data_IF_543027839336
#
_entry.id   IF_543027839336
#
_cell.length_a   1.000
_cell.length_b   1.000
_cell.length_c   1.000
_cell.angle_alpha   90.00
_cell.angle_beta   90.00
_cell.angle_gamma   90.00
#
_symmetry.space_group_name_H-M   'P 1'
#
loop_
_entity.id
_entity.type
_entity.pdbx_description
1 polymer ?
#
# COMPACT_ATOMS: atom_id res chain seq x y z
N UNK A 1 -66.08 -8.22 -19.52
CA UNK A 1 -65.47 -7.35 -20.33
C UNK A 1 -64.10 -8.39 -20.43
N UNK A 2 -63.79 -8.36 -22.21
CA UNK A 2 -63.50 -9.48 -22.72
C UNK A 2 -61.65 -9.51 -22.59
N UNK A 3 -61.11 -10.29 -22.08
CA UNK A 3 -59.39 -10.79 -21.94
C UNK A 3 -58.91 -10.84 -24.00
N UNK A 4 -59.62 -10.85 -25.28
CA UNK A 4 -59.07 -10.93 -26.01
C UNK A 4 -58.82 -9.19 -26.73
N UNK A 5 -59.67 -7.99 -25.97
CA UNK A 5 -59.40 -6.98 -26.46
C UNK A 5 -57.82 -5.91 -25.88
N UNK A 6 -57.11 -6.52 -24.77
CA UNK A 6 -56.36 -6.78 -23.82
C UNK A 6 -55.04 -6.88 -24.51
N UNK A 7 -55.05 -8.24 -25.61
CA UNK A 7 -54.03 -8.76 -26.32
C UNK A 7 -53.92 -7.99 -27.61
N UNK A 8 -54.94 -7.42 -28.19
CA UNK A 8 -54.51 -6.37 -29.35
C UNK A 8 -54.01 -5.31 -29.28
N UNK A 9 -54.23 -4.74 -27.69
CA UNK A 9 -53.68 -3.04 -27.65
C UNK A 9 -52.21 -3.54 -27.34
N UNK A 10 -51.67 -4.83 -27.04
CA UNK A 10 -50.36 -4.88 -26.88
C UNK A 10 -49.50 -5.85 -27.95
N UNK A 11 -50.12 -6.15 -28.79
CA UNK A 11 -49.47 -6.62 -30.20
C UNK A 11 -49.47 -5.31 -31.52
N UNK A 12 -50.27 -4.13 -31.16
CA UNK A 12 -50.14 -2.65 -31.80
C UNK A 12 -48.87 -2.10 -31.74
N UNK A 13 -48.41 -2.09 -30.36
CA UNK A 13 -47.31 -1.30 -29.68
C UNK A 13 -45.63 -1.89 -30.29
N UNK A 14 -45.79 -3.01 -30.81
CA UNK A 14 -44.41 -3.81 -31.26
C UNK A 14 -44.27 -3.94 -32.64
N UNK A 15 -44.31 -2.82 -33.19
CA UNK A 15 -43.88 -2.31 -34.66
C UNK A 15 -42.61 -2.14 -34.56
N UNK A 16 -41.56 -2.77 -34.65
CA UNK A 16 -40.46 -2.37 -34.99
C UNK A 16 -40.20 -1.38 -36.26
N UNK A 17 -40.45 -0.29 -36.33
CA UNK A 17 -40.10 0.58 -37.42
C UNK A 17 -38.76 0.57 -37.25
N UNK A 18 -38.31 -0.15 -38.36
CA UNK A 18 -36.72 -0.03 -38.83
C UNK A 18 -36.58 1.31 -38.99
N UNK A 19 -35.50 2.51 -38.40
CA UNK A 19 -35.49 3.38 -38.97
C UNK A 19 -34.35 3.48 -39.64
N UNK A 20 -34.24 3.48 -40.94
CA UNK A 20 -33.02 3.83 -41.74
C UNK A 20 -32.18 5.19 -41.54
N UNK A 21 -31.21 4.86 -40.73
CA UNK A 21 -30.36 5.76 -40.16
C UNK A 21 -29.54 5.87 -41.42
N UNK A 22 -29.84 6.37 -42.59
CA UNK A 22 -28.13 6.59 -43.44
C UNK A 22 -28.17 7.97 -43.44
N UNK A 23 -27.18 8.52 -42.37
CA UNK A 23 -26.73 9.50 -42.44
C UNK A 23 -25.97 10.07 -41.20
N UNK A 24 -26.86 9.68 -39.76
CA UNK A 24 -26.55 10.01 -38.28
C UNK A 24 -25.57 9.12 -37.37
N UNK A 25 -25.43 8.28 -38.10
CA UNK A 25 -24.28 6.70 -37.48
C UNK A 25 -23.15 6.95 -37.80
N UNK A 26 -22.75 7.96 -39.30
CA UNK A 26 -21.50 8.05 -39.64
C UNK A 26 -20.88 9.33 -39.04
N UNK A 27 -21.85 10.12 -38.31
CA UNK A 27 -21.45 10.99 -37.24
C UNK A 27 -20.79 10.75 -36.39
N UNK A 28 -21.53 10.33 -35.48
CA UNK A 28 -21.12 9.35 -34.30
C UNK A 28 -19.69 8.41 -34.50
N UNK A 29 -19.82 7.88 -35.48
CA UNK A 29 -18.28 7.28 -35.53
C UNK A 29 -17.18 8.03 -36.07
N UNK A 30 -17.56 9.35 -36.50
CA UNK A 30 -16.16 10.31 -37.07
C UNK A 30 -15.95 10.94 -35.71
N UNK A 31 -17.39 11.27 -34.76
CA UNK A 31 -16.57 11.85 -33.08
C UNK A 31 -15.82 10.68 -32.50
N UNK A 32 -16.71 9.14 -32.25
CA UNK A 32 -15.47 8.25 -31.62
C UNK A 32 -14.46 8.03 -31.95
N UNK A 33 -13.93 8.07 -33.13
CA UNK A 33 -12.70 8.23 -34.14
C UNK A 33 -11.86 9.53 -33.40
N UNK A 34 -12.49 10.24 -33.82
CA UNK A 34 -11.55 11.91 -33.49
C UNK A 34 -11.62 11.85 -32.19
N UNK A 35 -11.79 11.53 -31.06
CA UNK A 35 -12.27 10.98 -29.54
C UNK A 35 -11.02 9.59 -29.41
N UNK A 36 -11.35 9.35 -30.08
CA UNK A 36 -9.82 8.19 -29.75
C UNK A 36 -8.97 8.30 -30.55
N UNK A 37 -8.43 9.05 -31.26
CA UNK A 37 -7.51 10.11 -32.23
C UNK A 37 -6.69 10.71 -30.83
N UNK A 38 -7.42 11.94 -30.26
CA UNK A 38 -7.32 12.45 -29.22
C UNK A 38 -6.64 11.93 -27.94
N UNK A 39 -7.37 11.00 -27.37
CA UNK A 39 -6.59 9.70 -26.20
C UNK A 39 -5.63 9.17 -26.60
N UNK A 40 -4.75 9.09 -27.82
CA UNK A 40 -3.92 8.54 -28.34
C UNK A 40 -2.55 9.02 -28.04
N UNK A 41 -2.67 10.45 -27.94
CA UNK A 41 -1.44 11.38 -27.97
C UNK A 41 -1.57 11.99 -26.86
N UNK A 42 -2.39 11.62 -25.65
CA UNK A 42 -2.11 12.06 -24.24
C UNK A 42 -1.13 11.14 -23.41
N UNK A 43 -1.28 10.33 -24.44
CA UNK A 43 0.12 9.07 -23.48
C UNK A 43 1.20 9.16 -22.99
N UNK A 44 2.08 10.03 -24.15
CA UNK A 44 2.69 10.35 -24.55
C UNK A 44 4.01 11.63 -24.18
N UNK A 45 3.17 12.60 -23.28
CA UNK A 45 4.41 13.57 -23.17
C UNK A 45 4.39 13.64 -21.53
N UNK A 46 4.71 13.36 -20.90
CA UNK A 46 5.35 12.96 -19.42
C UNK A 46 6.69 12.89 -19.32
N UNK A 47 7.65 12.96 -20.63
CA UNK A 47 8.83 13.47 -20.59
C UNK A 47 9.20 14.54 -20.72
N UNK A 48 10.22 15.17 -19.21
CA UNK A 48 10.49 16.81 -19.48
C UNK A 48 11.82 16.75 -20.13
N UNK A 49 12.36 17.91 -20.54
CA UNK A 49 13.35 17.67 -21.35
C UNK A 49 14.49 16.81 -20.76
N UNK A 50 15.12 16.06 -21.53
CA UNK A 50 16.46 14.88 -21.14
C UNK A 50 17.27 16.33 -21.48
N UNK A 51 18.40 16.13 -20.24
CA UNK A 51 19.64 17.02 -20.02
C UNK A 51 20.60 15.67 -21.46
N UNK A 52 20.77 17.00 -22.31
CA UNK A 52 22.29 16.28 -23.34
C UNK A 52 22.76 15.38 -22.96
N UNK A 53 23.15 14.27 -23.46
CA UNK A 53 23.92 13.20 -22.78
C UNK A 53 25.06 13.58 -22.72
N UNK A 54 26.65 13.42 -21.81
CA UNK A 54 27.67 13.62 -21.87
C UNK A 54 28.06 11.83 -21.13
N UNK A 55 28.52 11.10 -22.27
CA UNK A 55 29.14 9.83 -21.55
C UNK A 55 30.04 9.95 -21.54
N UNK A 56 30.28 9.50 -20.19
CA UNK A 56 31.53 8.60 -19.64
C UNK A 56 31.35 8.39 -18.09
N UNK A 57 31.07 7.01 -17.66
CA UNK A 57 31.44 5.78 -17.52
C UNK A 57 30.81 4.29 -17.26
N UNK A 58 30.54 3.25 -17.74
CA UNK A 58 30.33 2.48 -17.23
C UNK A 58 30.44 2.54 -15.43
N UNK A 59 29.23 2.51 -14.23
CA UNK A 59 29.08 2.75 -13.43
C UNK A 59 29.75 1.34 -13.43
N UNK A 60 31.00 1.18 -12.25
CA UNK A 60 31.92 0.34 -11.77
C UNK A 60 30.64 0.01 -10.87
N UNK A 61 30.80 -0.98 -10.69
CA UNK A 61 29.23 -1.94 -9.88
C UNK A 61 29.83 -1.39 -8.54
N UNK A 62 29.52 -0.36 -8.02
CA UNK A 62 29.92 0.10 -6.48
C UNK A 62 28.20 -0.92 -6.29
N UNK A 63 28.88 -2.86 -5.61
CA UNK A 63 28.29 -3.37 -4.63
C UNK A 63 28.45 -2.55 -3.75
N UNK A 64 27.64 -1.71 -3.25
CA UNK A 64 27.07 -1.26 -2.11
C UNK A 64 26.56 -2.78 -1.49
N UNK A 65 26.70 -3.57 -1.30
CA UNK A 65 26.45 -4.62 -0.19
C UNK A 65 26.93 -3.86 0.99
N UNK A 66 26.18 -2.90 1.39
CA UNK A 66 25.51 -2.38 2.53
C UNK A 66 24.52 -3.33 2.69
N UNK A 67 24.56 -4.18 3.64
CA UNK A 67 24.00 -5.24 4.56
C UNK A 67 22.36 -3.47 5.00
N UNK A 68 21.39 -3.44 4.11
CA UNK A 68 20.44 -2.29 4.57
C UNK A 68 20.22 -2.75 6.32
N UNK A 69 20.74 -2.49 7.31
CA UNK A 69 20.32 -2.03 8.39
C UNK A 69 18.54 -1.60 8.23
N UNK A 70 17.61 -2.62 8.24
CA UNK A 70 16.52 -2.35 8.40
C UNK A 70 16.16 -2.15 9.76
N UNK A 71 15.62 -0.76 9.61
CA UNK A 71 15.40 -0.67 10.96
C UNK A 71 13.84 -0.25 11.40
N UNK A 72 13.41 -0.93 12.25
CA UNK A 72 11.96 -1.09 12.78
C UNK A 72 11.28 0.07 13.70
N UNK A 73 10.55 1.23 13.40
CA UNK A 73 9.78 1.75 14.43
C UNK A 73 8.93 1.19 15.01
N UNK A 74 8.69 1.14 16.48
CA UNK A 74 8.04 0.33 16.91
C UNK A 74 7.46 2.08 17.96
N UNK A 75 5.80 2.08 18.46
CA UNK A 75 5.51 2.83 19.20
C UNK A 75 4.55 1.99 20.14
N UNK A 76 4.47 2.23 21.46
CA UNK A 76 3.35 2.15 22.47
C UNK A 76 2.94 2.37 23.59
N UNK A 77 2.24 2.02 24.18
CA UNK A 77 1.83 2.41 25.43
C UNK A 77 2.16 1.28 26.73
N UNK A 78 2.42 1.88 27.56
CA UNK A 78 2.77 1.31 28.87
C UNK A 78 1.77 1.73 29.91
N UNK A 79 1.24 0.78 30.71
CA UNK A 79 0.41 0.88 31.90
C UNK A 79 0.58 0.23 33.16
N UNK A 80 -0.09 0.74 34.02
CA UNK A 80 0.34 -0.04 35.13
C UNK A 80 -1.11 -1.68 35.18
N UNK A 81 -1.63 -2.30 35.90
CA UNK A 81 -2.49 -3.32 35.97
C UNK A 81 -3.70 -2.52 36.31
N UNK A 82 -3.53 -1.60 36.93
CA UNK A 82 -5.07 -0.97 36.59
C UNK A 82 -5.40 -0.20 35.61
N UNK A 83 -4.26 -0.06 34.63
CA UNK A 83 -4.52 0.25 32.91
C UNK A 83 -4.44 1.91 32.96
N UNK A 84 -3.68 2.70 34.21
CA UNK A 84 -3.04 4.32 34.24
C UNK A 84 -2.09 3.82 33.45
N UNK A 85 -1.84 5.12 32.56
CA UNK A 85 -0.47 5.22 32.09
C UNK A 85 0.81 4.79 33.33
N UNK A 86 1.77 4.52 32.88
CA UNK A 86 3.04 4.64 33.70
C UNK A 86 3.96 6.44 33.80
N UNK A 87 4.18 6.65 34.93
CA UNK A 87 4.70 7.86 35.17
C UNK A 87 5.97 8.34 34.15
N UNK A 88 5.99 9.83 34.23
CA UNK A 88 6.91 9.91 32.92
C UNK A 88 8.51 9.46 33.43
N UNK A 89 9.06 8.83 32.33
CA UNK A 89 10.38 8.47 33.08
C UNK A 89 11.55 7.58 31.97
N UNK A 90 12.71 7.37 31.90
CA UNK A 90 13.04 6.32 31.08
C UNK A 90 13.26 5.10 31.49
N UNK A 91 12.70 4.22 30.54
CA UNK A 91 12.29 2.62 30.86
C UNK A 91 13.49 1.84 30.00
N UNK A 92 13.95 0.74 30.10
CA UNK A 92 14.94 0.41 29.93
C UNK A 92 14.28 -1.28 29.04
N UNK A 93 14.01 -0.41 27.66
CA UNK A 93 13.02 -1.68 26.87
C UNK A 93 13.78 -2.58 26.20
N UNK A 94 13.19 -3.62 26.32
CA UNK A 94 14.37 -4.81 25.14
C UNK A 94 12.86 -5.27 24.15
N UNK A 95 13.41 -5.13 22.81
CA UNK A 95 12.37 -5.68 21.61
C UNK A 95 13.43 -7.21 21.47
N UNK A 96 12.52 -7.92 20.98
CA UNK A 96 12.74 -9.14 20.72
C UNK A 96 11.63 -9.93 19.10
N UNK A 97 12.49 -9.94 17.97
CA UNK A 97 11.94 -11.16 17.47
C UNK A 97 11.95 -12.42 17.08
N UNK A 98 10.81 -12.97 16.77
CA UNK A 98 10.91 -14.52 17.08
C UNK A 98 10.49 -14.99 15.43
N UNK A 99 10.54 -16.41 15.25
CA UNK A 99 9.20 -17.27 14.50
C UNK A 99 8.38 -17.82 14.59
N UNK A 100 8.19 -17.80 16.09
CA UNK A 100 7.31 -18.56 16.94
C UNK A 100 6.58 -17.45 17.89
N UNK A 101 4.88 -17.76 17.50
CA UNK A 101 4.05 -16.86 18.30
C UNK A 101 3.99 -16.90 19.95
N UNK A 102 4.41 -17.65 20.35
CA UNK A 102 4.49 -17.81 21.61
C UNK A 102 6.03 -17.60 22.24
N UNK A 103 6.63 -16.98 21.43
CA UNK A 103 7.72 -16.79 21.68
C UNK A 103 8.87 -18.20 21.89
N UNK A 104 10.47 -17.99 21.98
CA UNK A 104 11.06 -18.96 22.02
C UNK A 104 12.49 -18.22 21.56
N UNK A 105 14.07 -18.93 21.11
CA UNK A 105 14.93 -18.47 20.85
C UNK A 105 15.14 -16.95 20.23
N UNK A 106 15.07 -15.86 20.24
CA UNK A 106 14.93 -14.85 19.97
C UNK A 106 15.97 -14.50 18.24
N UNK A 107 15.64 -14.16 17.21
CA UNK A 107 16.52 -14.05 16.08
C UNK A 107 17.28 -12.72 16.10
N UNK A 108 16.72 -11.96 16.34
CA UNK A 108 17.34 -10.51 17.49
C UNK A 108 16.66 -9.80 18.40
N UNK A 109 17.59 -8.64 19.00
CA UNK A 109 16.89 -8.14 19.95
C UNK A 109 17.53 -7.02 20.14
N UNK A 110 16.95 -6.23 20.72
CA UNK A 110 17.47 -4.23 20.78
C UNK A 110 16.82 -4.37 22.07
N UNK A 111 18.02 -3.42 23.18
CA UNK A 111 17.48 -3.05 24.50
C UNK A 111 18.16 -1.72 24.25
N UNK A 112 17.58 -1.11 24.72
CA UNK A 112 17.39 1.16 25.49
C UNK A 112 17.05 1.46 26.34
N UNK A 113 17.82 2.27 26.67
CA UNK A 113 16.63 3.67 27.65
C UNK A 113 16.09 3.99 26.57
N UNK A 114 14.61 3.88 26.95
CA UNK A 114 13.79 5.04 26.53
C UNK A 114 12.67 5.80 27.06
N UNK A 115 12.72 6.59 26.13
CA UNK A 115 12.31 7.82 27.36
C UNK A 115 10.46 7.38 26.77
N UNK A 116 9.71 7.98 28.03
CA UNK A 116 8.59 7.29 28.08
C UNK A 116 7.65 8.72 28.80
N UNK A 117 6.69 9.32 27.93
CA UNK A 117 5.61 10.02 28.90
C UNK A 117 3.71 10.31 28.47
N UNK A 118 3.56 10.18 29.32
CA UNK A 118 1.87 9.72 29.44
C UNK A 118 1.71 8.28 29.06
N UNK A 119 3.07 7.39 29.42
CA UNK A 119 2.55 6.05 29.11
C UNK A 119 3.12 5.68 27.26
N UNK A 120 3.79 6.93 26.92
CA UNK A 120 3.73 6.47 25.48
C UNK A 120 4.98 6.76 25.23
N UNK A 121 5.66 5.74 24.21
CA UNK A 121 7.05 5.88 23.66
C UNK A 121 7.18 5.66 22.18
N UNK A 122 8.62 5.59 21.85
CA UNK A 122 8.79 5.40 20.94
C UNK A 122 10.17 4.47 21.07
N UNK A 123 10.37 3.16 20.17
CA UNK A 123 11.84 2.96 19.92
C UNK A 123 12.13 2.11 18.39
N UNK A 124 13.24 1.80 18.35
CA UNK A 124 13.88 1.16 16.79
C UNK A 124 14.29 0.49 17.45
N UNK A 125 14.38 -0.43 16.51
CA UNK A 125 14.95 -2.05 16.36
C UNK A 125 16.16 -1.93 15.31
N UNK A 126 17.32 -1.67 15.87
CA UNK A 126 18.18 -1.44 14.29
C UNK A 126 19.25 -2.29 14.57
N UNK A 127 19.48 -3.96 15.36
CA UNK A 127 20.29 -5.02 15.26
C UNK A 127 19.93 -5.91 14.14
N UNK A 128 18.76 -6.41 13.55
CA UNK A 128 17.78 -6.81 12.94
C UNK A 128 18.57 -6.63 11.50
N UNK A 129 19.06 -8.12 10.96
CA UNK A 129 19.74 -8.22 9.58
C UNK A 129 18.59 -8.81 8.81
N UNK A 130 18.81 -8.05 7.15
CA UNK A 130 17.82 -8.45 6.07
C UNK A 130 17.69 -9.96 5.97
N UNK A 131 18.75 -10.66 6.62
CA UNK A 131 18.19 -12.36 6.66
C UNK A 131 17.35 -12.70 6.96
N UNK A 132 17.05 -11.61 8.56
CA UNK A 132 15.92 -12.35 9.38
C UNK A 132 14.87 -11.56 8.88
N UNK A 133 14.99 -10.11 8.46
CA UNK A 133 13.62 -9.30 7.89
C UNK A 133 13.20 -9.62 6.64
N UNK A 134 13.42 -10.66 6.15
CA UNK A 134 13.14 -10.99 4.93
C UNK A 134 11.58 -11.27 4.11
N UNK A 135 10.29 -10.61 4.73
CA UNK A 135 9.19 -11.03 4.49
C UNK A 135 8.19 -12.12 4.93
N UNK A 136 9.56 -13.01 5.83
CA UNK A 136 8.44 -14.24 6.67
C UNK A 136 7.46 -13.38 7.76
N UNK A 137 6.71 -14.23 7.89
CA UNK A 137 6.05 -14.21 9.66
C UNK A 137 6.71 -14.36 10.51
N UNK A 138 6.84 -12.88 11.42
CA UNK A 138 7.92 -12.73 12.59
C UNK A 138 6.98 -12.20 13.59
N UNK A 139 7.08 -12.74 15.42
CA UNK A 139 6.52 -11.82 16.34
C UNK A 139 7.17 -11.51 17.03
N UNK A 140 6.48 -10.23 17.55
CA UNK A 140 7.63 -9.48 18.56
C UNK A 140 7.22 -9.66 19.75
N UNK A 141 7.98 -10.00 20.46
CA UNK A 141 8.08 -9.52 22.07
C UNK A 141 8.21 -8.16 22.72
N UNK A 142 7.73 -7.53 23.62
CA UNK A 142 8.65 -6.44 24.46
C UNK A 142 8.56 -7.00 25.76
N UNK A 143 9.66 -6.26 26.38
CA UNK A 143 10.25 -6.44 28.05
C UNK A 143 10.76 -5.22 28.44
N UNK A 144 10.01 -4.57 29.29
CA UNK A 144 10.47 -3.51 29.98
C UNK A 144 10.68 -3.98 31.30
N UNK A 145 12.24 -3.35 31.96
CA UNK A 145 12.83 -3.91 32.89
C UNK A 145 13.02 -5.52 32.89
N UNK A 146 12.47 -6.03 34.48
CA UNK A 146 12.43 -6.94 34.71
C UNK A 146 11.37 -7.90 34.12
N UNK A 147 10.36 -7.13 33.80
CA UNK A 147 8.96 -7.71 33.62
C UNK A 147 9.09 -9.15 33.11
#
# INVERSE_FOLDING_TARGET
>A
MNSQSILQEILSKIQIRGCKMKGKWMIIGNIVALLLLVLAAGLTQAQGPQPPGEGVQPEGDVSVQGVVGAVIPIQGRLTDASGNPVPDGNYSITARIYNVSGGGTALCSDTDPVHVSNGLFNMYIDTCTSAILNGQQLYLGIQVGSD
#
